data_IF_854002522613
#
_entry.id   IF_854002522613
#
_cell.length_a   1.000
_cell.length_b   1.000
_cell.length_c   1.000
_cell.angle_alpha   90.00
_cell.angle_beta   90.00
_cell.angle_gamma   90.00
#
_symmetry.space_group_name_H-M   'P 1'
#
loop_
_entity.id
_entity.type
_entity.pdbx_description
1 polymer ?
#
# COMPACT_ATOMS: atom_id res chain seq x y z
N UNK A 1 -23.55 38.74 62.78
CA UNK A 1 -23.52 39.82 62.63
C UNK A 1 -22.47 39.94 61.81
N UNK A 2 -22.42 41.20 60.73
CA UNK A 2 -23.51 42.00 60.16
C UNK A 2 -22.62 42.72 58.75
N UNK A 3 -23.26 42.52 57.66
CA UNK A 3 -24.70 42.99 57.05
C UNK A 3 -24.72 43.60 55.62
N UNK A 4 -25.20 42.81 54.80
CA UNK A 4 -25.51 43.64 53.50
C UNK A 4 -24.38 43.96 52.10
N UNK A 5 -24.34 44.47 51.35
CA UNK A 5 -25.47 44.77 50.12
C UNK A 5 -25.64 43.11 48.87
N UNK A 6 -26.86 42.88 48.40
CA UNK A 6 -27.64 43.86 47.63
C UNK A 6 -27.33 44.43 45.95
N UNK A 7 -27.17 44.15 44.67
CA UNK A 7 -28.63 43.69 44.31
C UNK A 7 -28.21 43.30 42.73
N UNK A 8 -29.06 42.42 41.92
CA UNK A 8 -30.36 42.43 41.84
C UNK A 8 -30.89 41.37 40.51
N UNK A 9 -32.45 41.00 40.83
CA UNK A 9 -32.82 40.13 39.59
C UNK A 9 -33.39 40.74 38.70
N UNK A 10 -33.43 39.76 37.59
CA UNK A 10 -34.34 39.46 36.71
C UNK A 10 -33.91 37.83 35.83
N UNK A 11 -34.76 36.90 35.17
CA UNK A 11 -35.96 36.72 34.43
C UNK A 11 -36.20 36.80 33.05
N UNK A 12 -36.41 35.77 32.37
CA UNK A 12 -37.51 34.90 32.74
C UNK A 12 -37.27 33.77 31.58
N UNK A 13 -37.80 32.76 31.48
CA UNK A 13 -37.51 31.47 30.88
C UNK A 13 -37.90 31.61 29.37
N UNK A 14 -37.19 30.88 28.28
CA UNK A 14 -36.92 29.31 28.61
C UNK A 14 -37.61 28.45 27.47
N UNK A 15 -36.74 27.36 27.05
CA UNK A 15 -37.73 26.61 25.88
C UNK A 15 -36.30 25.43 25.10
N UNK A 16 -36.31 24.15 25.86
CA UNK A 16 -35.75 23.03 25.07
C UNK A 16 -36.25 22.86 23.69
N UNK A 17 -35.22 22.43 23.33
CA UNK A 17 -35.56 21.88 21.62
C UNK A 17 -34.94 20.26 21.61
N UNK A 18 -35.81 19.90 20.98
CA UNK A 18 -35.87 17.93 20.68
C UNK A 18 -35.57 17.99 19.23
N UNK A 19 -34.83 16.73 19.13
CA UNK A 19 -34.45 15.86 17.82
C UNK A 19 -35.27 16.37 16.69
N UNK A 20 -34.32 16.22 15.57
CA UNK A 20 -34.91 16.15 14.19
C UNK A 20 -34.53 14.91 13.50
N UNK A 21 -35.64 13.52 13.83
CA UNK A 21 -35.26 12.29 13.17
C UNK A 21 -36.45 12.49 11.78
N UNK A 22 -35.92 12.16 10.74
CA UNK A 22 -36.87 11.87 9.41
C UNK A 22 -37.05 10.33 8.95
N UNK A 23 -38.93 10.56 9.38
CA UNK A 23 -39.18 9.16 9.09
C UNK A 23 -39.35 9.49 7.06
N UNK A 24 -39.21 8.04 6.43
CA UNK A 24 -40.28 7.25 5.65
C UNK A 24 -40.88 6.21 5.73
N UNK A 25 -41.88 5.65 5.65
CA UNK A 25 -42.46 4.59 6.02
C UNK A 25 -43.18 3.58 4.83
N UNK A 26 -43.22 2.70 4.96
CA UNK A 26 -44.43 1.46 4.46
C UNK A 26 -44.58 0.66 5.52
N UNK A 27 -46.16 0.10 5.27
CA UNK A 27 -46.82 -1.47 5.46
C UNK A 27 -47.11 -2.12 6.97
N UNK A 28 -48.11 -2.28 7.45
CA UNK A 28 -48.33 -3.38 8.43
C UNK A 28 -48.91 -4.58 7.98
N UNK A 29 -48.36 -5.58 9.08
CA UNK A 29 -49.41 -6.14 9.18
C UNK A 29 -49.09 -6.85 10.14
N UNK A 30 -49.98 -7.64 11.38
CA UNK A 30 -49.92 -8.27 12.39
C UNK A 30 -49.83 -9.31 13.05
N UNK A 31 -49.29 -9.89 14.15
CA UNK A 31 -49.30 -10.83 15.21
C UNK A 31 -49.24 -12.24 14.52
N UNK A 32 -48.57 -12.92 15.66
CA UNK A 32 -49.35 -13.76 17.11
C UNK A 32 -48.42 -14.20 17.85
N UNK A 33 -48.96 -14.26 19.15
CA UNK A 33 -47.78 -14.85 20.42
C UNK A 33 -47.71 -15.97 20.99
N UNK A 34 -46.75 -16.72 21.04
CA UNK A 34 -46.66 -17.59 22.40
C UNK A 34 -45.69 -17.88 22.66
N UNK A 35 -45.33 -19.37 23.58
CA UNK A 35 -43.98 -18.96 24.78
C UNK A 35 -43.63 -20.53 24.75
N UNK A 36 -42.73 -20.46 25.73
CA UNK A 36 -41.89 -21.43 26.07
C UNK A 36 -40.98 -22.68 25.21
N UNK A 37 -40.14 -23.02 26.25
CA UNK A 37 -39.31 -24.45 25.95
C UNK A 37 -40.03 -25.34 26.57
N UNK A 38 -39.51 -26.92 26.64
CA UNK A 38 -38.18 -27.28 26.46
C UNK A 38 -37.86 -28.50 25.74
N UNK A 39 -37.24 -29.46 25.99
CA UNK A 39 -36.76 -30.65 24.84
C UNK A 39 -36.68 -31.83 25.65
N UNK A 40 -36.86 -33.24 24.45
CA UNK A 40 -36.43 -34.10 24.94
C UNK A 40 -35.66 -35.00 24.43
N UNK A 41 -34.60 -36.05 24.87
CA UNK A 41 -33.44 -36.94 24.09
C UNK A 41 -34.30 -38.53 23.89
N UNK A 42 -34.28 -39.24 22.77
CA UNK A 42 -33.84 -40.33 22.43
C UNK A 42 -33.71 -40.58 21.26
N UNK A 43 -32.72 -41.75 20.61
CA UNK A 43 -31.53 -42.53 20.90
C UNK A 43 -31.76 -44.09 20.38
N UNK A 44 -30.35 -43.96 19.86
CA UNK A 44 -30.21 -45.53 18.94
C UNK A 44 -31.41 -45.92 18.08
N UNK A 45 -31.17 -46.83 17.04
CA UNK A 45 -30.01 -47.96 16.54
C UNK A 45 -29.28 -48.12 15.27
N UNK A 46 -28.54 -48.82 15.28
CA UNK A 46 -28.06 -49.13 13.83
C UNK A 46 -28.05 -50.22 13.47
N UNK A 47 -27.08 -51.10 13.01
CA UNK A 47 -26.19 -50.66 11.77
C UNK A 47 -26.58 -51.66 10.22
N UNK A 48 -25.62 -51.38 9.07
CA UNK A 48 -25.20 -52.55 8.58
C UNK A 48 -23.96 -52.73 8.26
N UNK A 49 -22.51 -53.10 7.58
CA UNK A 49 -21.17 -53.21 7.33
C UNK A 49 -21.17 -52.56 5.54
N UNK A 50 -20.13 -52.45 5.53
CA UNK A 50 -19.01 -53.12 5.37
C UNK A 50 -17.57 -52.96 5.30
N UNK A 51 -17.23 -53.74 4.97
CA UNK A 51 -15.08 -53.13 5.45
C UNK A 51 -14.76 -53.04 4.16
N UNK A 52 -13.72 -52.34 4.30
CA UNK A 52 -12.42 -52.50 3.65
C UNK A 52 -11.11 -51.85 4.46
N UNK A 53 -10.37 -52.46 4.55
CA UNK A 53 -8.85 -52.49 5.32
C UNK A 53 -7.98 -52.17 5.18
N UNK A 54 -7.29 -51.03 5.16
CA UNK A 54 -5.76 -50.73 4.45
C UNK A 54 -5.41 -49.82 5.50
N UNK A 55 -4.64 -50.92 6.65
CA UNK A 55 -3.46 -50.07 7.74
C UNK A 55 -2.12 -50.41 7.16
N UNK A 56 -1.23 -49.20 7.19
CA UNK A 56 0.11 -49.55 6.97
C UNK A 56 0.69 -48.38 7.72
N UNK A 57 1.55 -48.46 8.93
CA UNK A 57 2.41 -47.78 9.92
C UNK A 57 3.90 -46.86 9.51
N UNK A 58 3.08 -45.66 10.01
CA UNK A 58 4.58 -45.01 9.97
C UNK A 58 5.93 -45.63 10.75
N UNK A 59 7.12 -45.34 10.10
CA UNK A 59 8.22 -45.74 10.98
C UNK A 59 9.31 -44.43 10.86
N UNK A 60 10.17 -44.33 11.96
CA UNK A 60 10.66 -42.87 12.21
C UNK A 60 12.38 -43.53 11.91
N UNK A 61 12.96 -42.11 10.99
CA UNK A 61 14.14 -42.08 11.35
C UNK A 61 14.61 -40.16 11.23
N UNK A 62 15.08 -39.27 12.01
CA UNK A 62 16.49 -39.64 12.40
C UNK A 62 17.39 -38.98 11.65
N UNK A 63 18.05 -37.80 12.12
CA UNK A 63 19.02 -37.14 11.57
C UNK A 63 19.67 -37.28 10.36
N UNK A 64 20.02 -36.00 9.73
CA UNK A 64 21.54 -36.24 9.30
C UNK A 64 21.74 -34.49 8.57
N UNK A 65 22.44 -34.23 9.09
CA UNK A 65 23.21 -33.10 8.26
C UNK A 65 23.62 -32.79 7.28
N UNK A 66 23.65 -31.81 6.05
CA UNK A 66 24.95 -32.18 5.09
C UNK A 66 26.01 -30.91 4.50
N UNK A 67 27.53 -31.02 5.30
CA UNK A 67 27.69 -30.07 4.87
C UNK A 67 27.70 -29.67 3.36
N UNK A 68 28.17 -28.40 2.42
CA UNK A 68 28.57 -27.99 1.74
C UNK A 68 30.29 -27.69 1.14
N UNK A 69 30.59 -28.61 0.42
CA UNK A 69 32.25 -28.51 0.19
C UNK A 69 32.22 -27.19 -1.01
N UNK A 70 33.87 -26.86 -0.44
CA UNK A 70 33.76 -25.50 -1.32
C UNK A 70 35.32 -25.52 -2.31
N UNK A 71 35.29 -24.67 -2.91
CA UNK A 71 36.61 -24.11 -4.05
C UNK A 71 36.35 -25.11 -5.35
N UNK A 72 37.47 -24.54 -6.30
CA UNK A 72 38.26 -23.47 -6.22
C UNK A 72 38.66 -22.25 -7.31
N UNK A 73 38.85 -21.75 -7.55
CA UNK A 73 39.25 -20.37 -8.12
C UNK A 73 40.86 -20.94 -9.00
N UNK A 74 39.87 -20.47 -10.40
CA UNK A 74 41.28 -19.89 -11.34
C UNK A 74 40.84 -19.52 -12.88
N UNK A 75 41.26 -18.76 -13.10
CA UNK A 75 42.05 -18.01 -14.81
C UNK A 75 41.87 -16.58 -14.73
N UNK A 76 43.48 -15.62 -14.27
CA UNK A 76 44.16 -15.84 -15.12
C UNK A 76 44.51 -15.34 -16.44
N UNK A 77 44.70 -13.94 -16.51
CA UNK A 77 45.02 -13.00 -17.42
C UNK A 77 45.29 -12.87 -19.02
N UNK A 78 44.62 -11.78 -19.64
CA UNK A 78 44.77 -11.46 -20.81
C UNK A 78 45.69 -10.33 -21.04
N UNK A 79 46.30 -10.35 -22.19
CA UNK A 79 47.58 -8.92 -22.32
C UNK A 79 47.74 -8.16 -23.75
N UNK A 80 47.77 -6.70 -23.62
CA UNK A 80 48.02 -6.18 -25.02
C UNK A 80 47.34 -5.91 -25.85
N UNK A 81 47.18 -5.03 -26.35
CA UNK A 81 47.28 -4.29 -27.44
C UNK A 81 46.22 -3.13 -27.90
N UNK A 82 46.53 -1.40 -28.05
CA UNK A 82 47.26 -0.34 -28.87
C UNK A 82 47.74 -0.65 -30.14
N UNK A 83 46.43 0.25 -30.57
CA UNK A 83 46.68 1.03 -31.97
C UNK A 83 45.78 2.24 -31.87
N UNK A 84 45.72 3.00 -32.83
CA UNK A 84 46.65 4.40 -32.29
C UNK A 84 45.79 5.44 -33.04
N UNK A 85 46.93 6.77 -32.93
CA UNK A 85 46.94 8.25 -33.65
C UNK A 85 45.81 8.46 -34.71
N UNK A 86 45.05 9.63 -34.29
CA UNK A 86 45.23 10.51 -35.26
C UNK A 86 44.70 12.07 -34.80
N UNK A 87 45.86 12.89 -34.99
CA UNK A 87 46.04 14.16 -34.61
C UNK A 87 46.30 14.96 -35.90
N UNK A 88 45.10 16.16 -35.95
CA UNK A 88 45.57 17.22 -36.44
C UNK A 88 44.83 18.61 -36.42
N UNK A 89 45.82 19.80 -36.66
CA UNK A 89 45.22 21.10 -36.52
C UNK A 89 45.19 21.58 -37.95
N UNK A 90 44.24 22.67 -38.26
CA UNK A 90 44.55 23.45 -38.82
C UNK A 90 43.58 24.69 -38.62
N UNK A 91 43.94 25.84 -38.89
CA UNK A 91 43.24 27.31 -38.58
C UNK A 91 43.03 28.03 -39.95
N UNK A 92 42.52 29.38 -39.44
CA UNK A 92 41.90 30.47 -40.85
C UNK A 92 41.50 30.40 -42.17
N UNK A 93 41.06 31.19 -42.55
CA UNK A 93 39.98 32.80 -42.34
C UNK A 93 39.33 33.18 -43.38
N UNK A 94 38.01 33.80 -43.02
CA UNK A 94 37.80 34.78 -43.82
C UNK A 94 37.73 35.02 -44.84
N UNK A 95 36.35 35.26 -45.66
CA UNK A 95 35.63 35.83 -46.90
C UNK A 95 34.02 36.02 -46.86
N UNK A 96 33.85 37.31 -46.55
CA UNK A 96 32.93 38.22 -47.66
C UNK A 96 31.45 37.55 -48.36
N UNK A 97 30.07 38.79 -48.06
CA UNK A 97 29.02 38.30 -48.46
C UNK A 97 28.72 38.90 -49.88
N UNK A 98 28.15 38.75 -50.70
CA UNK A 98 26.88 39.88 -51.05
C UNK A 98 24.91 40.02 -50.30
N UNK A 99 24.67 40.69 -50.72
CA UNK A 99 23.48 41.11 -50.31
C UNK A 99 22.45 41.18 -51.28
N UNK A 100 20.79 40.06 -50.61
CA UNK A 100 19.49 40.70 -51.45
C UNK A 100 18.50 40.24 -50.66
N UNK A 101 16.94 41.05 -50.62
CA UNK A 101 16.10 40.69 -50.16
C UNK A 101 15.20 39.78 -50.16
N UNK A 102 14.16 39.44 -49.16
CA UNK A 102 12.72 39.78 -48.98
C UNK A 102 12.44 39.18 -47.56
N UNK A 103 11.39 39.75 -47.13
CA UNK A 103 10.79 40.09 -45.68
C UNK A 103 9.03 39.44 -45.90
N UNK A 104 8.98 37.94 -46.01
CA UNK A 104 7.66 38.08 -45.06
C UNK A 104 7.66 38.39 -43.87
N UNK A 105 6.55 39.20 -43.19
CA UNK A 105 6.82 39.60 -41.81
C UNK A 105 5.96 38.57 -41.04
N UNK A 106 6.82 37.60 -40.46
CA UNK A 106 6.59 37.33 -39.12
C UNK A 106 5.97 37.76 -38.32
N UNK A 107 4.65 37.42 -37.98
CA UNK A 107 4.37 37.59 -36.29
C UNK A 107 4.88 37.43 -35.29
N UNK A 108 5.07 37.87 -34.36
CA UNK A 108 5.50 37.73 -32.64
C UNK A 108 4.78 36.15 -32.56
N UNK A 109 5.70 35.20 -32.08
CA UNK A 109 5.36 34.08 -31.20
C UNK A 109 3.99 34.40 -30.35
N UNK A 110 2.82 33.80 -30.40
CA UNK A 110 2.56 33.21 -29.45
C UNK A 110 3.17 33.27 -28.16
N UNK A 111 2.61 33.04 -26.67
CA UNK A 111 3.23 33.19 -25.48
C UNK A 111 3.24 31.53 -24.98
N UNK A 112 3.94 30.53 -25.44
CA UNK A 112 4.04 29.02 -25.13
C UNK A 112 2.94 28.87 -24.24
N UNK A 113 1.94 28.17 -24.64
CA UNK A 113 1.39 26.73 -24.20
C UNK A 113 1.49 26.84 -22.71
N UNK A 114 0.92 27.32 -21.42
CA UNK A 114 1.43 26.66 -19.93
C UNK A 114 1.51 25.21 -20.17
N UNK A 115 2.63 24.62 -20.55
CA UNK A 115 2.71 23.32 -19.57
C UNK A 115 2.39 22.62 -18.94
N UNK A 116 1.36 21.76 -19.05
CA UNK A 116 0.75 21.01 -17.95
C UNK A 116 1.96 20.55 -16.19
N UNK A 117 1.80 21.83 -15.24
CA UNK A 117 2.32 21.22 -14.10
C UNK A 117 2.69 19.48 -13.93
N UNK A 118 3.79 18.83 -13.79
CA UNK A 118 3.61 17.51 -13.37
C UNK A 118 2.74 17.49 -12.04
N UNK A 119 2.17 16.77 -12.59
CA UNK A 119 0.82 15.89 -11.18
C UNK A 119 2.14 14.89 -10.37
N UNK A 120 2.11 15.72 -8.92
CA UNK A 120 2.89 14.67 -7.83
C UNK A 120 2.20 14.05 -6.46
N UNK A 121 3.04 13.31 -5.95
CA UNK A 121 1.96 12.78 -4.84
C UNK A 121 2.41 13.89 -3.58
N UNK A 122 1.47 14.27 -2.52
CA UNK A 122 1.73 14.89 -1.62
C UNK A 122 1.42 14.27 -0.49
N UNK A 123 2.40 14.30 0.66
CA UNK A 123 2.36 13.63 1.61
C UNK A 123 2.17 14.38 3.15
N UNK A 124 0.99 13.86 3.56
CA UNK A 124 0.61 15.09 4.50
C UNK A 124 0.95 13.90 5.85
N UNK A 125 1.82 14.33 7.02
CA UNK A 125 2.05 13.39 8.36
C UNK A 125 1.52 13.20 9.53
N UNK A 126 0.43 12.70 10.21
CA UNK A 126 -0.69 12.80 11.28
C UNK A 126 -0.38 11.48 12.37
N UNK A 127 -0.63 11.63 13.28
CA UNK A 127 -0.24 10.44 14.20
C UNK A 127 -1.70 10.21 14.50
N UNK A 128 -2.17 8.78 14.48
CA UNK A 128 -3.36 7.91 14.87
C UNK A 128 -3.13 6.50 14.41
N UNK A 129 -4.58 6.06 14.57
CA UNK A 129 -4.68 4.28 13.80
C UNK A 129 -5.16 4.83 12.14
N UNK A 130 -3.77 3.96 11.72
CA UNK A 130 -4.04 3.72 10.13
C UNK A 130 -5.20 2.73 10.10
N UNK A 131 -5.31 1.99 10.69
CA UNK A 131 -6.40 0.87 10.50
C UNK A 131 -7.88 1.77 10.71
N UNK A 132 -8.10 2.86 11.40
CA UNK A 132 -9.57 3.49 11.50
C UNK A 132 -9.50 4.46 10.04
N UNK A 133 -9.62 3.57 9.20
CA UNK A 133 -9.79 3.93 8.05
C UNK A 133 -11.11 4.49 7.22
N UNK A 134 -12.23 5.11 6.81
CA UNK A 134 -13.04 4.90 6.47
C UNK A 134 -13.72 3.96 5.32
N UNK A 135 -14.23 2.99 5.19
CA UNK A 135 -14.37 2.29 4.27
C UNK A 135 -14.24 2.62 2.57
N UNK A 136 -13.65 1.71 1.85
CA UNK A 136 -13.11 1.89 0.63
C UNK A 136 -12.00 2.82 0.56
N UNK A 137 -11.23 3.02 2.08
CA UNK A 137 -9.68 3.59 1.83
C UNK A 137 -8.63 2.46 1.15
N UNK A 138 -7.67 3.38 0.63
CA UNK A 138 -6.48 2.30 0.12
C UNK A 138 -5.72 2.58 1.33
N UNK A 139 -5.21 1.49 2.36
CA UNK A 139 -3.71 1.04 2.91
C UNK A 139 -2.63 0.65 2.39
N UNK A 140 -1.69 1.58 2.32
CA UNK A 140 -0.13 0.98 1.77
C UNK A 140 0.91 0.88 2.89
N UNK A 141 1.23 -0.07 2.73
CA UNK A 141 2.72 -0.45 3.54
C UNK A 141 4.11 -1.30 2.91
N UNK A 142 5.38 -0.98 3.24
CA UNK A 142 6.30 -1.46 2.82
C UNK A 142 6.13 -3.24 3.36
N UNK A 143 6.70 -4.16 2.04
CA UNK A 143 6.19 -5.52 2.04
C UNK A 143 8.03 -5.90 1.55
N UNK A 144 8.01 -7.62 1.73
CA UNK A 144 9.30 -8.06 1.57
C UNK A 144 8.79 -9.20 0.41
N UNK A 145 9.47 -9.57 -0.39
CA UNK A 145 9.24 -10.26 -1.23
C UNK A 145 8.69 -11.76 -1.15
N UNK A 146 9.06 -12.16 0.42
CA UNK A 146 9.00 -13.76 0.26
C UNK A 146 7.74 -14.06 1.45
N UNK A 147 6.44 -13.62 0.97
CA UNK A 147 5.09 -13.93 1.87
C UNK A 147 5.11 -13.72 3.10
N UNK A 148 5.95 -13.05 3.76
CA UNK A 148 5.97 -12.64 4.99
C UNK A 148 5.13 -11.49 5.72
N UNK A 149 4.45 -11.87 7.00
CA UNK A 149 4.02 -10.40 7.65
C UNK A 149 3.92 -10.56 8.81
N UNK A 150 5.65 -11.09 9.21
CA UNK A 150 5.59 -11.65 10.60
C UNK A 150 5.91 -10.41 12.02
N UNK A 151 6.64 -9.46 11.85
CA UNK A 151 6.54 -8.37 12.95
C UNK A 151 6.22 -6.86 11.95
N UNK A 152 6.57 -5.54 12.89
CA UNK A 152 6.15 -4.28 12.99
C UNK A 152 5.06 -4.29 12.37
N UNK A 153 4.61 -3.35 11.53
CA UNK A 153 3.30 -2.69 11.07
C UNK A 153 2.76 -3.82 10.05
N UNK A 154 3.42 -4.89 9.29
CA UNK A 154 3.17 -5.88 8.53
C UNK A 154 2.07 -7.15 9.34
N UNK A 155 3.01 -7.26 10.72
CA UNK A 155 2.38 -8.13 12.17
C UNK A 155 0.45 -7.68 12.16
N UNK A 156 0.31 -6.22 12.07
CA UNK A 156 -0.83 -5.71 12.44
C UNK A 156 -1.81 -5.47 11.34
N UNK A 157 -1.21 -5.64 10.18
CA UNK A 157 -1.84 -5.92 8.65
C UNK A 157 -2.11 -7.82 8.74
N UNK A 158 -1.67 -8.09 9.25
CA UNK A 158 -1.99 -9.71 8.80
C UNK A 158 -3.00 -10.17 10.39
N UNK A 159 -2.89 -9.68 11.48
CA UNK A 159 -4.06 -9.34 12.24
C UNK A 159 -5.57 -8.89 11.53
N UNK A 160 -5.21 -7.71 11.35
CA UNK A 160 -6.71 -7.44 10.73
C UNK A 160 -7.12 -7.91 9.02
N UNK A 161 -6.57 -8.06 8.39
CA UNK A 161 -6.48 -8.63 6.76
C UNK A 161 -5.87 -10.21 6.92
N UNK A 162 -6.39 -11.06 7.37
CA UNK A 162 -6.10 -12.58 7.22
C UNK A 162 -6.25 -12.78 6.02
N UNK A 163 -7.50 -12.93 5.27
CA UNK A 163 -7.82 -13.37 3.99
C UNK A 163 -6.35 -12.46 2.98
N UNK A 164 -6.05 -10.78 2.77
CA UNK A 164 -5.56 -10.18 2.19
C UNK A 164 -4.10 -10.66 2.38
N UNK A 165 -3.82 -11.39 3.65
CA UNK A 165 -2.29 -12.43 3.64
C UNK A 165 -2.69 -13.34 3.21
N UNK A 166 -3.41 -14.09 2.63
CA UNK A 166 -3.06 -14.97 1.86
C UNK A 166 -3.53 -14.96 0.41
N UNK A 167 -3.70 -13.67 0.12
CA UNK A 167 -3.38 -13.50 -1.83
C UNK A 167 -1.78 -13.06 -1.86
N UNK A 168 -1.35 -11.82 -0.99
CA UNK A 168 0.01 -11.85 -0.55
C UNK A 168 0.83 -12.85 -0.53
N UNK A 169 0.41 -13.59 0.65
CA UNK A 169 1.81 -14.89 0.77
C UNK A 169 1.16 -15.88 -0.98
N UNK A 170 0.36 -16.20 -1.33
CA UNK A 170 0.31 -16.63 -2.97
C UNK A 170 0.88 -16.11 -3.82
N UNK A 171 0.91 -14.65 -4.16
CA UNK A 171 1.76 -13.82 -5.16
C UNK A 171 3.08 -13.58 -5.25
N UNK A 172 3.22 -13.56 -3.54
CA UNK A 172 4.95 -14.13 -3.25
C UNK A 172 5.41 -15.73 -3.59
N UNK A 173 4.32 -16.89 -3.62
CA UNK A 173 5.35 -17.87 -4.02
C UNK A 173 4.92 -18.21 -5.59
N UNK A 174 4.15 -17.38 -6.51
CA UNK A 174 4.36 -17.52 -7.48
C UNK A 174 5.41 -16.42 -8.50
N UNK A 175 5.85 -15.96 -7.55
CA UNK A 175 7.44 -14.91 -9.12
C UNK A 175 8.75 -15.32 -7.52
N UNK A 176 9.49 -14.49 -8.28
CA UNK A 176 10.53 -14.51 -7.78
C UNK A 176 11.15 -12.98 -6.84
N UNK A 177 11.90 -13.11 -6.15
CA UNK A 177 12.04 -12.01 -5.27
C UNK A 177 12.80 -10.62 -6.51
N UNK A 178 13.58 -11.22 -7.11
CA UNK A 178 13.68 -10.40 -8.16
C UNK A 178 12.94 -9.40 -9.04
N UNK A 179 12.41 -10.28 -9.51
CA UNK A 179 10.47 -10.33 -10.82
C UNK A 179 9.94 -9.27 -9.74
N UNK A 180 9.47 -9.43 -8.33
CA UNK A 180 8.94 -8.99 -7.20
C UNK A 180 9.23 -7.20 -7.06
N UNK A 181 10.93 -7.38 -6.58
CA UNK A 181 11.30 -5.83 -6.34
C UNK A 181 11.09 -5.00 -6.93
N UNK A 182 10.83 -3.61 -6.44
CA UNK A 182 10.39 -2.53 -6.88
C UNK A 182 8.92 -2.67 -7.67
N UNK A 183 8.56 -3.58 -7.55
CA UNK A 183 6.42 -3.53 -7.94
C UNK A 183 6.05 -3.30 -6.51
N UNK A 184 4.24 -3.51 -6.97
CA UNK A 184 3.50 -3.50 -5.84
C UNK A 184 2.26 -4.36 -6.27
N UNK A 185 1.45 -5.16 -4.72
CA UNK A 185 0.57 -5.79 -5.05
C UNK A 185 -0.83 -4.63 -4.70
N UNK A 186 -1.82 -4.65 -5.68
CA UNK A 186 -3.17 -3.92 -5.06
C UNK A 186 -3.80 -5.57 -4.59
N UNK A 187 -4.58 -5.44 -3.07
CA UNK A 187 -5.27 -6.34 -3.18
C UNK A 187 -6.55 -5.55 -2.75
N UNK A 188 -7.61 -6.12 -3.67
CA UNK A 188 -8.86 -5.15 -3.45
C UNK A 188 -9.73 -5.62 -2.02
N UNK A 189 -10.86 -5.16 -1.31
CA UNK A 189 -11.50 -5.59 -0.34
C UNK A 189 -12.20 -6.92 -0.10
N UNK A 190 -11.70 -7.46 0.81
CA UNK A 190 -11.86 -8.98 0.83
C UNK A 190 -13.03 -9.37 1.96
N UNK A 191 -13.88 -10.07 1.76
CA UNK A 191 -15.03 -10.71 2.02
C UNK A 191 -14.60 -11.21 3.38
N UNK A 192 -13.14 -12.02 3.39
CA UNK A 192 -13.04 -12.84 4.83
C UNK A 192 -12.10 -11.56 5.90
N UNK A 193 -12.26 -10.36 5.52
CA UNK A 193 -11.77 -9.29 6.50
C UNK A 193 -12.54 -8.63 7.07
N UNK A 194 -13.83 -8.95 6.72
CA UNK A 194 -14.77 -7.99 7.71
C UNK A 194 -15.23 -8.30 8.70
N UNK A 195 -15.14 -7.45 9.51
CA UNK A 195 -16.07 -7.38 10.88
C UNK A 195 -17.52 -7.54 11.15
N UNK A 196 -17.41 -9.10 12.19
CA UNK A 196 -18.49 -9.56 12.16
C UNK A 196 -19.67 -8.52 12.25
N UNK A 197 -19.52 -7.47 13.08
CA UNK A 197 -20.44 -6.85 14.26
C UNK A 197 -20.78 -5.63 13.73
N UNK A 198 -20.38 -5.28 12.92
CA UNK A 198 -20.44 -3.41 12.37
C UNK A 198 -21.46 -3.51 11.47
N UNK A 199 -21.67 -1.89 10.85
CA UNK A 199 -22.30 -1.87 9.50
C UNK A 199 -21.89 -2.77 8.24
N UNK A 200 -22.20 -3.04 7.37
CA UNK A 200 -21.81 -3.19 5.81
C UNK A 200 -20.68 -2.81 4.99
N UNK A 201 -19.52 -2.08 6.32
CA UNK A 201 -18.40 -1.41 5.73
C UNK A 201 -17.65 -2.61 4.68
N UNK A 202 -17.54 -1.90 3.44
CA UNK A 202 -16.47 -2.16 2.53
C UNK A 202 -15.35 -2.55 3.22
N UNK A 203 -14.59 -3.34 2.81
CA UNK A 203 -13.15 -3.55 3.72
C UNK A 203 -12.36 -2.35 3.09
N UNK A 204 -10.88 -2.12 3.63
CA UNK A 204 -9.52 -1.63 2.81
C UNK A 204 -9.47 -2.42 1.51
N UNK A 205 -8.64 -1.39 0.49
CA UNK A 205 -7.75 -2.50 -0.29
C UNK A 205 -6.67 -1.88 0.65
N UNK A 206 -5.75 -2.71 -0.17
CA UNK A 206 -3.97 -3.63 0.54
C UNK A 206 -3.15 -2.94 -0.73
N UNK A 207 -2.17 -2.05 -0.27
CA UNK A 207 -1.42 -1.52 -1.19
C UNK A 207 -0.23 -2.06 -0.43
N UNK A 208 0.91 -3.05 -1.35
CA UNK A 208 1.61 -3.95 -0.70
C UNK A 208 3.22 -3.36 -1.72
N UNK A 209 4.00 -2.66 -1.15
CA UNK A 209 4.82 -2.09 -2.08
C UNK A 209 6.62 -2.58 -1.72
N UNK A 210 6.45 -3.67 -2.86
CA UNK A 210 8.24 -4.71 -2.24
C UNK A 210 9.41 -3.81 -2.95
N UNK A 211 9.61 -3.17 -1.65
CA UNK A 211 10.68 -2.31 -1.45
C UNK A 211 11.74 -3.34 -0.74
N UNK A 212 12.16 -4.42 -0.62
CA UNK A 212 12.43 -5.16 -0.34
C UNK A 212 12.59 -6.61 -0.07
N UNK A 213 13.76 -7.32 -1.02
CA UNK A 213 13.43 -9.08 -1.12
C UNK A 213 13.41 -10.20 -0.06
N UNK A 214 14.04 -9.15 0.89
CA UNK A 214 13.84 -10.28 2.26
C UNK A 214 13.43 -8.72 3.08
N UNK A 215 13.56 -10.03 4.91
CA UNK A 215 12.84 -8.95 5.95
C UNK A 215 14.31 -9.15 7.31
N UNK A 216 14.08 -8.72 8.05
CA UNK A 216 14.55 -8.64 9.21
C UNK A 216 15.83 -7.85 9.54
N UNK A 217 16.72 -9.36 9.81
CA UNK A 217 18.75 -9.30 9.48
C UNK A 217 19.25 -9.55 8.51
N UNK A 218 18.29 -10.10 7.09
CA UNK A 218 18.58 -10.16 5.64
C UNK A 218 17.93 -9.63 4.80
N UNK A 219 17.66 -8.58 4.83
CA UNK A 219 16.78 -7.25 4.52
C UNK A 219 17.65 -6.62 3.42
N UNK A 220 17.24 -5.90 1.98
CA UNK A 220 18.06 -5.05 1.15
C UNK A 220 18.63 -3.63 2.51
N UNK A 221 19.36 -3.12 1.69
CA UNK A 221 20.18 -1.72 1.95
C UNK A 221 19.33 -1.17 1.91
N UNK A 222 19.21 0.26 3.31
CA UNK A 222 18.35 1.19 2.74
C UNK A 222 18.90 1.82 1.48
N UNK A 223 19.57 1.81 0.84
CA UNK A 223 20.15 2.47 -0.71
C UNK A 223 18.76 1.39 -1.72
N UNK A 224 19.11 0.35 -1.22
CA UNK A 224 18.30 -0.38 -2.49
C UNK A 224 16.89 -0.82 -2.25
N UNK A 225 16.55 -0.34 -1.07
CA UNK A 225 14.85 0.09 -0.46
C UNK A 225 14.33 1.37 -1.05
N UNK A 226 15.30 2.37 -0.41
CA UNK A 226 14.83 3.79 -1.42
C UNK A 226 14.95 3.32 -3.15
N UNK A 227 15.92 3.08 -3.92
CA UNK A 227 15.89 2.52 -5.36
C UNK A 227 14.39 1.93 -5.42
N UNK A 228 13.84 0.97 -4.61
CA UNK A 228 12.87 0.11 -4.96
C UNK A 228 11.47 0.77 -4.55
N UNK A 229 11.23 2.04 -3.69
CA UNK A 229 10.25 2.85 -2.99
C UNK A 229 9.37 3.30 -4.23
N UNK A 230 10.41 4.42 -5.09
CA UNK A 230 9.49 5.04 -6.22
C UNK A 230 8.77 4.02 -7.43
N UNK A 231 9.38 3.17 -7.74
CA UNK A 231 8.93 2.20 -8.97
C UNK A 231 7.99 1.14 -8.28
N UNK A 232 7.38 1.17 -6.99
CA UNK A 232 6.71 0.28 -6.00
C UNK A 232 5.47 1.09 -5.83
N UNK A 233 5.86 2.35 -5.54
CA UNK A 233 4.08 3.31 -5.45
C UNK A 233 3.90 3.55 -7.00
N UNK A 234 4.47 4.12 -7.94
CA UNK A 234 4.36 4.25 -9.49
C UNK A 234 3.48 2.90 -10.25
N UNK A 235 3.97 1.77 -9.29
CA UNK A 235 3.47 0.57 -10.33
C UNK A 235 1.80 0.50 -9.10
N UNK A 236 1.75 0.61 -7.59
CA UNK A 236 0.40 0.59 -6.95
C UNK A 236 -0.36 1.68 -7.61
N UNK A 237 -0.16 2.89 -7.79
CA UNK A 237 -0.81 3.49 -8.58
C UNK A 237 -1.65 3.49 -9.83
N UNK A 238 -0.77 2.83 -10.85
CA UNK A 238 -1.28 2.21 -11.79
C UNK A 238 -1.86 1.38 -11.76
N UNK A 239 -1.96 0.76 -10.91
CA UNK A 239 -2.72 -0.77 -10.30
C UNK A 239 -4.47 -0.34 -9.98
N UNK A 240 -4.22 0.87 -9.25
CA UNK A 240 -5.11 1.87 -8.71
C UNK A 240 -6.42 2.42 -9.68
N UNK A 241 -5.84 2.91 -10.73
CA UNK A 241 -5.90 3.29 -11.73
C UNK A 241 -7.11 2.63 -12.93
N UNK A 242 -6.48 1.26 -13.20
CA UNK A 242 -6.14 0.04 -13.43
C UNK A 242 -7.86 -0.63 -12.88
N UNK A 243 -8.04 -0.89 -11.48
CA UNK A 243 -8.72 -1.76 -10.76
C UNK A 243 -10.55 -0.74 -11.44
N UNK A 244 -10.34 0.40 -11.66
CA UNK A 244 -11.61 0.84 -12.58
C UNK A 244 -12.97 1.36 -11.56
N UNK A 245 -12.32 1.52 -10.12
CA UNK A 245 -13.10 1.92 -9.03
C UNK A 245 -12.33 2.92 -7.70
N UNK A 246 -13.44 3.65 -8.02
CA UNK A 246 -13.04 4.89 -7.01
C UNK A 246 -12.11 4.12 -6.00
N UNK A 247 -11.41 5.06 -5.62
CA UNK A 247 -10.67 4.58 -3.78
C UNK A 247 -10.49 5.93 -3.19
N UNK A 248 -11.27 5.71 -1.70
CA UNK A 248 -11.44 7.29 -1.36
C UNK A 248 -11.24 8.06 -0.39
N UNK A 249 -10.20 7.38 -0.14
CA UNK A 249 -8.72 8.17 0.82
C UNK A 249 -7.55 7.00 0.70
N UNK A 250 -6.61 7.63 0.42
CA UNK A 250 -5.26 7.15 0.31
C UNK A 250 -4.43 6.79 1.94
N UNK A 251 -4.16 6.19 2.39
CA UNK A 251 -3.01 6.49 3.84
C UNK A 251 -2.18 5.30 4.10
N UNK A 252 -0.84 5.52 4.36
CA UNK A 252 0.30 4.59 4.40
C UNK A 252 0.58 4.40 5.69
N UNK A 253 1.35 3.51 6.35
CA UNK A 253 2.31 4.22 7.80
C UNK A 253 3.50 4.72 6.65
N UNK A 254 4.37 5.43 7.66
CA UNK A 254 5.94 5.53 7.56
C UNK A 254 5.86 4.62 6.99
N UNK A 255 6.53 4.50 5.47
CA UNK A 255 6.74 3.02 4.68
C UNK A 255 8.74 3.12 4.96
N UNK A 256 9.34 1.89 5.20
CA UNK A 256 10.31 1.98 5.48
C UNK A 256 11.07 1.81 6.71
N UNK A 257 10.20 2.89 7.34
CA UNK A 257 11.15 3.85 8.83
C UNK A 257 11.09 2.57 9.99
N UNK A 258 10.43 1.41 10.11
CA UNK A 258 10.27 0.62 10.92
C UNK A 258 11.13 -0.39 10.68
N UNK A 259 11.06 -2.11 10.70
CA UNK A 259 12.09 -3.28 10.49
C UNK A 259 12.79 -2.86 9.61
N UNK A 260 12.10 -2.10 8.50
CA UNK A 260 13.45 -1.60 7.66
C UNK A 260 14.70 -0.59 7.41
N UNK A 261 14.12 0.05 8.46
CA UNK A 261 15.33 1.06 9.14
C UNK A 261 15.75 2.11 8.27
N UNK A 262 15.50 2.64 7.53
CA UNK A 262 15.27 3.84 6.32
C UNK A 262 14.59 4.91 7.14
N UNK A 263 15.47 6.11 7.28
CA UNK A 263 14.78 7.75 7.80
C UNK A 263 13.42 7.73 6.89
N UNK A 264 12.58 8.29 7.58
CA UNK A 264 11.19 8.26 7.04
C UNK A 264 11.39 9.30 5.81
N UNK A 265 11.72 10.64 6.47
CA UNK A 265 12.10 11.47 5.13
C UNK A 265 12.59 11.27 3.68
N UNK A 266 13.80 9.83 3.70
CA UNK A 266 14.28 9.67 2.72
C UNK A 266 13.15 8.92 1.88
N UNK A 267 12.69 8.54 2.37
CA UNK A 267 11.61 7.61 2.01
C UNK A 267 10.42 8.64 1.15
N UNK A 268 9.97 9.33 2.24
CA UNK A 268 9.29 10.38 1.69
C UNK A 268 9.47 11.42 0.36
N UNK A 269 10.48 11.58 0.61
CA UNK A 269 11.44 12.31 -0.61
C UNK A 269 11.46 11.86 -1.94
N UNK A 270 11.68 10.52 -1.34
CA UNK A 270 11.37 9.84 -3.07
C UNK A 270 9.99 9.06 -3.97
N UNK A 271 9.21 9.46 -2.78
CA UNK A 271 7.97 9.14 -3.74
C UNK A 271 7.18 10.47 -3.72
N UNK A 272 7.41 11.79 -3.22
CA UNK A 272 7.15 13.31 -3.15
C UNK A 272 7.91 13.84 -4.55
N UNK A 273 9.28 13.30 -4.88
CA UNK A 273 10.28 13.63 -5.71
C UNK A 273 9.48 12.83 -7.02
N UNK A 274 8.73 12.29 -6.75
CA UNK A 274 8.65 10.97 -8.34
C UNK A 274 6.97 12.22 -9.22
N UNK A 275 7.33 12.46 -10.41
CA UNK A 275 6.55 13.07 -11.26
C UNK A 275 5.45 12.02 -11.85
N UNK A 276 3.99 11.95 -11.74
CA UNK A 276 2.97 11.37 -12.52
C UNK A 276 2.76 11.79 -13.53
N UNK A 277 1.95 10.81 -14.75
CA UNK A 277 1.72 11.16 -15.93
C UNK A 277 0.96 12.24 -16.76
N UNK A 278 1.02 12.65 -17.74
CA UNK A 278 0.37 13.94 -18.05
C UNK A 278 -1.38 13.67 -18.12
N UNK A 279 -1.93 14.50 -17.32
CA UNK A 279 -3.35 14.00 -17.35
C UNK A 279 -3.68 13.06 -16.00
N UNK A 280 -3.17 12.68 -15.24
CA UNK A 280 -3.52 11.99 -13.83
C UNK A 280 -3.07 13.15 -13.32
N UNK A 281 -4.27 12.79 -12.26
CA UNK A 281 -4.70 14.09 -11.30
C UNK A 281 -2.99 13.89 -10.00
N UNK A 282 -2.92 14.56 -9.10
CA UNK A 282 -2.26 15.20 -7.69
C UNK A 282 -2.79 14.04 -7.17
N UNK A 283 -1.92 13.28 -6.12
CA UNK A 283 -2.44 12.28 -5.56
C UNK A 283 -2.24 12.55 -4.26
N UNK A 284 -3.34 13.13 -3.02
CA UNK A 284 -3.16 13.31 -1.57
C UNK A 284 -3.03 11.86 -1.04
N UNK A 285 -2.14 11.91 -0.32
CA UNK A 285 -1.64 10.17 0.99
C UNK A 285 -1.05 11.03 2.22
N UNK A 286 -1.97 10.49 3.22
CA UNK A 286 -1.95 10.91 4.87
C UNK A 286 -0.56 9.64 5.68
N UNK A 287 0.55 9.67 5.53
CA UNK A 287 1.64 8.68 6.46
C UNK A 287 1.19 8.71 7.75
N UNK A 288 0.59 7.74 8.08
CA UNK A 288 0.16 7.81 9.41
C UNK A 288 1.56 7.07 10.52
N UNK A 289 2.18 7.53 11.74
CA UNK A 289 2.71 7.52 12.54
C UNK A 289 1.77 6.69 14.00
N UNK A 290 1.93 5.76 14.88
CA UNK A 290 1.37 5.93 15.93
C UNK A 290 1.69 6.58 17.07
N UNK A 291 0.74 6.55 18.02
CA UNK A 291 0.62 6.99 19.38
C UNK A 291 1.58 5.87 20.36
#
# INVERSE_FOLDING_TARGET
>A
MSVKRTAAIAGVSGGSRQLKQSKLSFGSSASTSRNHKPRPRIASEGPRDNSMTATINPTNAADSEKELPAQPDQSRKVVTATHDQTDNRTRSETALSPISPNQPQTQPPNPPTPSPNPSKIHITDKIGDLFAGPPNTLLIHACNTLGSWSGGIALAFRKHYPAAFRLYRSHCAGATPDQLRGTALLIPPQRGDRKADGPAAVPHYIGCLFTSRRYGRTRDSPAQILQATEPAMRHLLRLVAAEGREVGEVRMCRVNSGLFGVPWEESKAVMEGMELGVGEGGVEVVAYERE
#
